data_IF_391216266631
#
_entry.id   IF_391216266631
#
_cell.length_a   1.000
_cell.length_b   1.000
_cell.length_c   1.000
_cell.angle_alpha   90.00
_cell.angle_beta   90.00
_cell.angle_gamma   90.00
#
_symmetry.space_group_name_H-M   'P 1'
#
loop_
_entity.id
_entity.type
_entity.pdbx_description
1 polymer ?
#
# COMPACT_ATOMS: atom_id res chain seq x y z
N UNK A 1 12.66 -13.18 9.46
CA UNK A 1 12.19 -11.93 8.54
C UNK A 1 11.49 -12.38 7.50
N UNK A 2 10.06 -11.91 7.37
CA UNK A 2 9.29 -12.09 6.85
C UNK A 2 9.32 -11.96 5.31
N UNK A 3 9.36 -12.80 4.44
CA UNK A 3 9.25 -12.96 3.26
C UNK A 3 7.78 -12.17 2.33
N UNK A 4 8.28 -11.65 1.15
CA UNK A 4 6.97 -11.21 0.04
C UNK A 4 6.49 -12.68 -0.05
N UNK A 5 6.92 -13.83 -0.30
CA UNK A 5 6.21 -15.20 -0.47
C UNK A 5 4.85 -15.36 0.77
N UNK A 6 5.16 -14.35 1.80
CA UNK A 6 4.10 -14.81 2.88
C UNK A 6 2.67 -13.96 2.63
N UNK A 7 2.86 -12.52 1.96
CA UNK A 7 1.95 -11.64 1.68
C UNK A 7 0.73 -12.33 1.10
N UNK A 8 0.90 -13.20 0.16
CA UNK A 8 -0.52 -13.95 -0.70
C UNK A 8 -1.03 -14.25 0.63
N UNK A 9 -0.64 -14.97 1.52
CA UNK A 9 -1.68 -15.75 2.15
C UNK A 9 -2.10 -15.41 3.77
N UNK A 10 -1.93 -13.69 3.72
CA UNK A 10 -2.04 -12.50 4.44
C UNK A 10 -3.04 -11.72 3.77
N UNK A 11 -3.74 -12.34 2.56
CA UNK A 11 -4.48 -11.04 1.84
C UNK A 11 -3.81 -9.08 1.57
N UNK A 12 -2.46 -9.51 1.76
CA UNK A 12 -1.64 -8.12 1.84
C UNK A 12 -1.08 -7.85 0.33
N UNK A 13 -1.64 -8.60 -0.47
CA UNK A 13 -0.60 -8.06 -1.90
C UNK A 13 -1.81 -7.15 -2.29
N UNK A 14 -3.22 -6.55 -1.93
CA UNK A 14 -3.82 -5.50 -2.99
C UNK A 14 -2.72 -4.45 -2.12
N UNK A 15 -2.57 -4.01 -1.30
CA UNK A 15 -1.97 -2.67 -0.45
C UNK A 15 -0.17 -2.88 -0.56
N UNK A 16 0.34 -4.01 -0.90
CA UNK A 16 1.88 -4.47 -1.39
C UNK A 16 2.32 -4.19 -2.34
N UNK A 17 1.14 -4.34 -3.61
CA UNK A 17 1.25 -4.21 -4.84
C UNK A 17 1.01 -2.80 -5.24
N UNK A 18 -0.07 -2.04 -4.59
CA UNK A 18 -0.18 -0.72 -4.93
C UNK A 18 1.19 -0.13 -4.44
N UNK A 19 1.57 -0.27 -3.27
CA UNK A 19 2.74 0.96 -2.89
C UNK A 19 4.14 0.33 -3.36
N UNK A 20 4.38 -0.79 -3.97
CA UNK A 20 5.65 -1.28 -5.20
C UNK A 20 5.24 -0.61 -6.28
N UNK A 21 4.35 -0.30 -6.79
CA UNK A 21 4.09 0.92 -8.00
C UNK A 21 3.74 1.97 -8.10
N UNK A 22 3.97 2.67 -6.63
CA UNK A 22 3.52 4.20 -6.75
C UNK A 22 5.32 3.75 -6.30
N UNK A 23 6.57 3.39 -5.12
CA UNK A 23 7.62 3.71 -5.59
C UNK A 23 8.56 3.62 -6.60
N UNK A 24 7.96 2.81 -7.68
CA UNK A 24 8.30 2.93 -9.28
C UNK A 24 8.22 3.64 -10.09
N UNK A 25 7.40 4.45 -10.02
CA UNK A 25 6.74 5.94 -10.59
C UNK A 25 7.69 7.31 -9.62
N UNK A 26 8.39 6.74 -7.98
CA UNK A 26 8.65 8.02 -7.70
C UNK A 26 8.04 8.53 -7.09
N UNK A 27 6.69 8.31 -6.59
CA UNK A 27 5.96 8.78 -5.95
C UNK A 27 5.39 8.13 -4.04
N UNK A 28 4.66 8.41 -3.62
CA UNK A 28 4.42 8.67 -2.76
C UNK A 28 2.49 7.88 -2.11
N UNK A 29 2.99 6.70 -1.12
CA UNK A 29 1.64 6.39 -0.85
C UNK A 29 1.40 6.61 0.89
N UNK A 30 0.32 7.22 1.02
CA UNK A 30 -0.07 7.09 2.91
C UNK A 30 -1.45 6.62 2.71
N UNK A 31 -1.14 5.68 3.90
CA UNK A 31 -2.27 5.22 4.36
C UNK A 31 -2.97 5.75 5.72
N UNK A 32 -4.68 5.99 6.21
CA UNK A 32 -5.04 6.78 6.99
C UNK A 32 -6.21 5.75 7.31
N UNK A 33 -6.22 4.93 8.44
CA UNK A 33 -7.40 4.00 9.02
C UNK A 33 -7.72 4.63 10.13
N UNK A 34 -9.18 4.70 10.46
CA UNK A 34 -9.70 5.01 11.99
C UNK A 34 -11.27 3.99 11.92
N UNK A 35 -11.08 3.10 13.09
CA UNK A 35 -12.35 2.18 13.67
C UNK A 35 -13.68 3.50 13.16
N UNK A 36 -14.54 2.78 12.49
CA UNK A 36 -15.74 3.59 12.44
C UNK A 36 -15.57 4.81 11.82
N UNK A 37 -14.64 5.03 10.58
CA UNK A 37 -14.21 6.76 9.76
C UNK A 37 -13.64 5.88 8.77
N UNK A 38 -14.15 4.21 8.57
CA UNK A 38 -13.20 4.00 7.07
C UNK A 38 -11.75 3.90 6.94
N UNK A 39 -11.17 3.79 6.16
CA UNK A 39 -9.90 3.67 5.36
C UNK A 39 -9.63 4.85 4.10
N UNK A 40 -8.85 5.72 4.34
CA UNK A 40 -8.33 6.71 3.18
C UNK A 40 -7.28 6.44 2.69
N UNK A 41 -6.39 6.20 1.35
CA UNK A 41 -5.62 5.81 0.83
C UNK A 41 -5.11 7.16 0.00
N UNK A 42 -3.78 8.00 0.19
CA UNK A 42 -3.48 9.06 -0.59
C UNK A 42 -1.95 8.41 -1.44
N UNK A 43 -2.35 8.94 -2.71
CA UNK A 43 -1.43 8.36 -3.93
C UNK A 43 -0.50 10.04 -4.28
N UNK A 44 0.61 10.23 -4.05
CA UNK A 44 1.57 11.24 -4.85
C UNK A 44 2.37 10.93 -5.53
N UNK A 45 2.07 11.43 -6.81
CA UNK A 45 3.23 11.00 -8.02
C UNK A 45 3.56 12.10 -8.96
N UNK A 46 4.47 12.26 -9.51
CA UNK A 46 5.27 13.15 -9.81
C UNK A 46 4.27 12.89 -11.51
N UNK A 47 4.30 14.51 -12.34
CA UNK A 47 3.69 14.63 -13.24
C UNK A 47 4.80 14.33 -14.96
#
# INVERSE_FOLDING_TARGET
GRSLADLPREGKLGIAGMEERVRLLNGNMRIESKPDKGTKVMIEVPI
#
